data_IF_566335456605
#
_entry.id   IF_566335456605
#
_cell.length_a   1.000
_cell.length_b   1.000
_cell.length_c   1.000
_cell.angle_alpha   90.00
_cell.angle_beta   90.00
_cell.angle_gamma   90.00
#
_symmetry.space_group_name_H-M   'P 1'
#
loop_
_entity.id
_entity.type
_entity.pdbx_description
1 polymer ?
#
# COMPACT_ATOMS: atom_id res chain seq x y z
N UNK A 1 -1.35 3.39 18.90
CA UNK A 1 -0.34 2.49 17.65
C UNK A 1 0.23 1.75 18.44
N UNK A 2 1.04 1.68 18.91
CA UNK A 2 2.44 0.65 19.88
C UNK A 2 1.13 -0.37 20.47
N UNK A 3 0.58 0.26 21.35
CA UNK A 3 0.12 -1.35 21.59
C UNK A 3 -0.83 -2.34 20.57
N UNK A 4 -1.42 -1.36 19.47
CA UNK A 4 -1.95 -2.42 18.55
C UNK A 4 -0.89 -3.27 17.76
N UNK A 5 0.21 -2.92 17.53
CA UNK A 5 1.22 -3.58 17.04
C UNK A 5 1.84 -4.68 17.96
N UNK A 6 1.51 -4.82 19.48
CA UNK A 6 2.58 -5.65 20.72
C UNK A 6 0.95 -6.84 20.71
N UNK A 7 -0.01 -6.41 20.24
CA UNK A 7 -1.78 -7.21 20.58
C UNK A 7 -1.35 -7.90 19.31
N UNK A 8 -0.28 -7.82 17.96
CA UNK A 8 -0.59 -8.30 17.01
C UNK A 8 0.89 -9.05 16.88
N UNK A 9 1.53 -9.23 18.11
CA UNK A 9 2.81 -9.84 17.69
C UNK A 9 4.32 -9.54 17.17
N UNK A 10 3.74 -8.27 16.96
CA UNK A 10 4.27 -7.54 16.35
C UNK A 10 5.32 -6.62 17.23
N UNK A 11 7.04 -6.81 17.18
CA UNK A 11 7.66 -6.18 17.75
C UNK A 11 8.09 -4.29 17.18
N UNK A 12 8.54 -3.30 18.04
CA UNK A 12 8.53 -1.80 17.66
C UNK A 12 10.62 -2.05 17.63
N UNK A 13 10.75 -2.07 16.31
CA UNK A 13 12.29 -1.49 15.97
C UNK A 13 12.55 -0.20 16.39
N UNK A 14 12.16 0.89 16.08
CA UNK A 14 12.59 2.10 16.04
C UNK A 14 11.40 2.93 15.92
N UNK A 15 11.66 4.21 16.59
CA UNK A 15 11.11 5.66 15.99
C UNK A 15 11.95 5.97 15.06
N UNK A 16 11.27 7.07 14.02
CA UNK A 16 12.22 7.99 13.12
C UNK A 16 11.21 8.79 12.51
N UNK A 17 11.53 10.28 13.79
CA UNK A 17 10.88 11.14 13.50
C UNK A 17 9.35 10.89 13.84
N UNK A 18 8.09 11.12 13.16
CA UNK A 18 6.98 10.65 13.06
C UNK A 18 6.45 9.44 12.87
N UNK A 19 7.81 8.83 12.18
CA UNK A 19 7.42 7.51 12.00
C UNK A 19 7.76 6.19 13.07
N UNK A 20 7.25 5.16 12.84
CA UNK A 20 7.55 3.88 13.79
C UNK A 20 7.80 2.40 12.61
N UNK A 21 8.65 2.18 12.83
CA UNK A 21 9.33 1.13 12.44
C UNK A 21 8.84 -0.15 13.10
N UNK A 22 8.05 -1.35 12.54
CA UNK A 22 7.93 -2.81 13.63
C UNK A 22 8.15 -3.69 12.50
N UNK A 23 8.55 -4.47 13.09
CA UNK A 23 8.67 -5.85 12.70
C UNK A 23 7.81 -6.87 12.49
N UNK A 24 7.32 -8.23 11.96
CA UNK A 24 7.02 -9.12 12.42
C UNK A 24 7.45 -10.23 11.39
N UNK A 25 7.85 -11.90 12.46
CA UNK A 25 8.36 -12.19 12.40
C UNK A 25 9.79 -12.28 12.72
N UNK A 26 9.87 -11.35 13.51
CA UNK A 26 11.47 -11.67 14.08
C UNK A 26 11.14 -11.22 16.06
N UNK A 27 12.16 -11.68 16.69
CA UNK A 27 13.15 -12.71 16.48
C UNK A 27 12.50 -14.01 16.79
N UNK A 28 11.23 -14.15 16.74
CA UNK A 28 10.37 -15.22 16.21
C UNK A 28 9.46 -14.93 15.00
N UNK A 29 9.70 -16.13 14.12
CA UNK A 29 8.96 -16.41 13.08
C UNK A 29 7.40 -16.89 12.94
N UNK A 30 6.60 -16.75 12.68
CA UNK A 30 4.92 -17.61 12.92
C UNK A 30 4.48 -17.30 11.20
N UNK A 31 3.48 -17.82 10.80
CA UNK A 31 3.25 -18.58 9.80
C UNK A 31 2.10 -17.39 9.48
N UNK A 32 1.83 -16.65 10.53
CA UNK A 32 0.54 -15.92 10.62
C UNK A 32 1.01 -14.44 11.06
N UNK A 33 2.10 -14.30 10.59
CA UNK A 33 2.83 -12.53 10.53
C UNK A 33 2.55 -11.83 9.52
N UNK A 34 2.43 -12.38 8.16
CA UNK A 34 1.90 -11.08 6.84
C UNK A 34 0.34 -11.07 7.24
N UNK A 35 -0.28 -11.98 7.66
CA UNK A 35 -2.08 -11.49 8.36
C UNK A 35 -1.94 -10.64 9.51
N UNK A 36 -0.98 -11.23 10.59
CA UNK A 36 -0.96 -10.43 12.01
C UNK A 36 -0.16 -8.76 11.37
N UNK A 37 0.31 -8.56 10.67
CA UNK A 37 0.82 -7.23 10.00
C UNK A 37 -0.49 -6.70 9.50
N UNK A 38 -1.16 -7.33 8.59
CA UNK A 38 -1.96 -6.56 7.52
C UNK A 38 -3.45 -6.11 8.78
N UNK A 39 -3.62 -6.93 9.55
CA UNK A 39 -4.32 -6.96 10.64
C UNK A 39 -4.14 -5.34 11.63
N UNK A 40 -2.88 -5.46 11.94
CA UNK A 40 -2.52 -4.41 12.59
C UNK A 40 -2.94 -3.15 11.91
N UNK A 41 -2.38 -2.83 10.96
CA UNK A 41 -2.45 -1.61 10.18
C UNK A 41 -3.95 -1.68 9.77
N UNK A 42 -5.06 -2.43 9.10
CA UNK A 42 -6.07 -2.07 9.38
C UNK A 42 -7.04 -1.97 11.14
N UNK A 43 -6.26 -2.19 12.06
CA UNK A 43 -6.68 -1.80 13.23
C UNK A 43 -6.44 -0.18 13.61
N UNK A 44 -4.85 -0.36 13.06
CA UNK A 44 -4.36 1.52 13.13
C UNK A 44 -5.51 2.23 12.89
N UNK A 45 -5.97 2.41 11.26
CA UNK A 45 -6.91 3.12 10.67
C UNK A 45 -8.25 3.31 11.74
N UNK A 46 -8.44 2.54 12.45
CA UNK A 46 -9.59 2.29 13.17
C UNK A 46 -9.80 2.75 14.16
N UNK A 47 -8.35 2.94 15.00
CA UNK A 47 -7.91 3.68 15.90
C UNK A 47 -7.60 5.11 15.80
N UNK A 48 -7.14 5.07 14.54
CA UNK A 48 -6.89 6.64 14.11
C UNK A 48 -8.45 7.63 13.98
N UNK A 49 -9.42 6.66 13.28
CA UNK A 49 -11.14 7.09 12.90
C UNK A 49 -11.47 7.80 13.95
N UNK A 50 -11.32 6.64 15.51
CA UNK A 50 -11.76 7.20 16.68
C UNK A 50 -10.96 8.39 17.10
N UNK A 51 -9.85 8.43 17.14
CA UNK A 51 -8.99 9.88 17.49
C UNK A 51 -9.26 10.79 17.29
N UNK A 52 -9.54 10.53 15.64
CA UNK A 52 -9.85 11.81 14.83
C UNK A 52 -11.66 12.19 15.27
N UNK A 53 -12.43 11.61 15.62
CA UNK A 53 -13.79 12.24 15.56
C UNK A 53 -13.38 13.32 16.98
N UNK A 54 -12.39 12.94 17.70
CA UNK A 54 -12.37 13.36 19.87
C UNK A 54 -11.82 14.88 19.25
N UNK A 55 -10.28 14.46 18.30
CA UNK A 55 -9.93 15.70 17.67
C UNK A 55 -11.18 17.21 17.11
N UNK A 56 -11.84 16.33 16.20
CA UNK A 56 -12.70 17.22 15.67
C UNK A 56 -13.88 17.42 16.37
N UNK A 57 -14.28 17.27 17.59
CA UNK A 57 -14.78 17.43 18.04
C UNK A 57 -14.58 18.17 19.44
N UNK A 58 -13.39 18.30 19.08
CA UNK A 58 -12.43 19.29 20.35
C UNK A 58 -11.69 20.53 19.56
N UNK A 59 -12.06 20.97 18.14
CA UNK A 59 -12.16 21.76 16.86
C UNK A 59 -10.37 21.69 16.61
N UNK A 60 -9.83 20.56 16.67
CA UNK A 60 -8.67 20.33 16.27
C UNK A 60 -8.58 19.56 14.79
N UNK A 61 -7.65 19.87 14.28
CA UNK A 61 -7.75 19.30 13.04
C UNK A 61 -7.51 17.84 12.68
N UNK A 62 -7.92 16.63 12.15
CA UNK A 62 -7.41 15.19 11.83
C UNK A 62 -6.35 14.87 11.77
N UNK A 63 -5.84 14.03 11.78
CA UNK A 63 -4.59 13.46 11.64
C UNK A 63 -4.51 12.61 10.30
N UNK A 64 -3.40 12.15 9.77
CA UNK A 64 -3.36 11.41 8.73
C UNK A 64 -2.47 10.44 8.73
N UNK A 65 -2.38 9.43 8.37
CA UNK A 65 -1.17 8.45 8.31
C UNK A 65 -0.93 7.45 7.05
N UNK A 66 0.60 7.43 6.99
CA UNK A 66 0.49 6.18 5.59
C UNK A 66 1.42 5.32 6.48
N UNK A 67 0.44 3.69 5.75
CA UNK A 67 1.30 2.40 5.99
C UNK A 67 1.95 2.03 5.03
N UNK A 68 2.91 1.32 4.84
CA UNK A 68 3.38 0.71 4.11
C UNK A 68 4.04 -0.70 4.72
N UNK A 69 3.34 -2.07 3.81
CA UNK A 69 3.50 -3.64 4.22
C UNK A 69 4.41 -4.01 3.55
N UNK A 70 5.32 -4.78 3.65
CA UNK A 70 6.09 -5.73 2.57
C UNK A 70 6.65 -6.84 3.66
N UNK A 71 6.55 -8.06 2.36
CA UNK A 71 7.11 -9.27 3.30
C UNK A 71 7.79 -9.23 2.40
N UNK A 72 9.23 -10.03 3.30
CA UNK A 72 10.53 -10.44 2.22
C UNK A 72 11.72 -10.96 3.04
N UNK A 73 13.15 -11.45 2.78
CA UNK A 73 14.33 -11.87 3.50
C UNK A 73 14.68 -10.32 3.76
N UNK A 74 15.06 -10.46 5.22
CA UNK A 74 15.89 -9.35 6.01
C UNK A 74 17.37 -9.75 6.62
N UNK A 75 18.25 -9.01 7.19
CA UNK A 75 19.01 -9.59 7.93
C UNK A 75 18.86 -8.70 9.58
N UNK A 76 18.16 -9.36 10.61
CA UNK A 76 18.23 -9.49 11.66
C UNK A 76 19.11 -9.67 12.66
N UNK A 77 19.26 -9.06 13.39
CA UNK A 77 20.46 -8.46 14.57
C UNK A 77 20.98 -7.47 15.66
N UNK A 78 21.86 -7.26 16.26
CA UNK A 78 22.34 -6.34 16.81
C UNK A 78 22.87 -5.59 16.05
N UNK A 79 23.08 -4.55 15.56
CA UNK A 79 23.69 -3.86 14.08
C UNK A 79 24.03 -2.56 14.68
N UNK A 80 24.99 -2.05 14.67
CA UNK A 80 26.25 -0.68 15.29
C UNK A 80 27.48 -1.09 15.58
N UNK A 81 28.02 -0.08 15.88
CA UNK A 81 29.58 -0.15 16.80
C UNK A 81 29.10 -0.31 17.93
N UNK A 82 30.75 -0.81 18.37
CA UNK A 82 30.46 -1.36 19.81
C UNK A 82 29.90 -0.64 21.11
N UNK A 83 30.03 0.81 20.34
CA UNK A 83 29.17 1.88 21.07
C UNK A 83 28.06 2.43 21.13
N UNK A 84 27.62 1.59 20.42
CA UNK A 84 26.14 1.64 19.59
C UNK A 84 25.53 0.54 18.97
N UNK A 85 24.98 -0.37 19.80
CA UNK A 85 24.44 -1.73 18.96
C UNK A 85 22.70 -1.64 19.33
N UNK A 86 22.01 -1.79 18.03
CA UNK A 86 20.64 -1.72 18.17
C UNK A 86 20.02 -2.71 17.25
N UNK A 87 19.59 -3.77 18.11
CA UNK A 87 18.66 -5.17 17.44
C UNK A 87 17.51 -4.52 16.38
N UNK A 88 18.12 -4.75 15.12
CA UNK A 88 17.12 -4.40 14.00
C UNK A 88 17.36 -4.84 13.01
N UNK A 89 16.65 -4.58 11.59
CA UNK A 89 16.00 -5.55 10.69
C UNK A 89 16.90 -4.66 9.34
N UNK A 90 17.73 -4.96 8.61
CA UNK A 90 18.11 -4.45 7.44
C UNK A 90 17.67 -5.02 5.85
N UNK A 91 17.51 -4.56 5.04
CA UNK A 91 17.31 -5.46 3.50
C UNK A 91 16.53 -4.60 2.50
N UNK A 92 16.69 -4.94 1.49
CA UNK A 92 15.88 -4.21 0.31
C UNK A 92 14.40 -4.66 0.20
N UNK A 93 14.00 -5.22 1.80
CA UNK A 93 12.45 -5.43 1.77
C UNK A 93 12.39 -4.70 2.85
N UNK A 94 13.03 -4.28 3.93
CA UNK A 94 12.48 -2.70 4.67
C UNK A 94 12.22 -1.68 3.76
N UNK A 95 13.91 -1.25 2.81
CA UNK A 95 13.17 -0.55 1.71
C UNK A 95 12.15 0.01 1.10
N UNK A 96 11.80 -1.40 0.64
CA UNK A 96 10.59 -1.71 -0.28
C UNK A 96 8.99 -1.40 0.64
N UNK A 97 8.88 -1.63 2.00
CA UNK A 97 8.15 -1.13 2.61
C UNK A 97 8.21 0.30 3.13
N UNK A 98 9.59 1.24 3.35
CA UNK A 98 9.14 2.20 3.57
C UNK A 98 8.71 2.84 2.21
N UNK A 99 9.16 2.72 1.11
CA UNK A 99 8.77 3.37 -0.42
C UNK A 99 7.04 3.04 -0.28
N UNK A 100 6.68 1.89 0.02
CA UNK A 100 4.90 1.69 0.19
C UNK A 100 4.56 2.84 1.00
N UNK A 101 5.13 3.41 1.94
CA UNK A 101 4.93 3.71 3.28
C UNK A 101 4.32 5.38 2.33
N UNK A 102 5.44 5.49 1.79
CA UNK A 102 5.28 7.07 0.79
C UNK A 102 4.66 7.00 -0.29
N UNK A 103 4.23 6.00 -0.69
CA UNK A 103 3.35 5.94 -2.22
C UNK A 103 1.71 5.94 -1.27
N UNK A 104 1.69 5.96 -0.51
CA UNK A 104 -0.07 6.13 0.11
C UNK A 104 -0.18 7.39 0.11
N UNK A 105 0.68 8.36 0.50
CA UNK A 105 0.08 9.95 -0.39
C UNK A 105 0.28 9.94 -1.88
N UNK A 106 0.66 9.58 -2.63
CA UNK A 106 0.55 9.60 -4.43
C UNK A 106 -0.52 8.97 -4.67
N UNK A 107 -1.32 7.82 -4.17
CA UNK A 107 -2.22 7.06 -4.71
C UNK A 107 -3.44 7.20 -3.47
N UNK A 108 -3.83 7.98 -2.22
CA UNK A 108 -4.51 8.40 -1.89
C UNK A 108 -5.39 7.35 -0.93
N UNK A 109 -4.25 6.50 -0.28
CA UNK A 109 -5.03 5.25 0.43
C UNK A 109 -3.74 5.15 1.66
N UNK A 110 -4.38 4.96 2.64
CA UNK A 110 -3.72 5.00 4.03
C UNK A 110 -2.95 3.31 4.59
N UNK A 111 -3.10 2.75 3.47
CA UNK A 111 -2.19 1.62 3.80
C UNK A 111 -2.29 0.89 2.48
N UNK A 112 -0.91 0.31 2.08
CA UNK A 112 -0.23 0.05 1.07
C UNK A 112 0.20 -1.41 1.67
N UNK A 113 0.18 -2.45 0.91
CA UNK A 113 0.47 -3.92 1.24
C UNK A 113 1.36 -4.14 -0.24
N UNK A 114 2.57 -5.03 -0.29
CA UNK A 114 3.76 -5.70 -1.17
C UNK A 114 2.17 -6.41 -1.65
N UNK A 115 2.92 -7.20 -3.42
CA UNK A 115 2.12 -8.21 -3.63
C UNK A 115 3.12 -9.46 -2.58
N UNK A 116 4.51 -9.94 -2.36
CA UNK A 116 4.46 -10.75 -1.00
C UNK A 116 3.68 -10.92 -0.16
N UNK A 117 3.28 -9.62 0.31
CA UNK A 117 2.21 -9.24 1.98
C UNK A 117 1.20 -9.67 1.37
N UNK A 118 0.53 -9.27 0.56
CA UNK A 118 -0.64 -9.93 0.09
C UNK A 118 -0.53 -11.68 -0.36
N UNK A 119 0.01 -12.39 -1.09
CA UNK A 119 0.49 -13.08 -1.55
C UNK A 119 -0.04 -14.41 -0.45
N UNK A 120 0.70 -14.10 0.91
CA UNK A 120 1.17 -14.75 1.72
C UNK A 120 -0.37 -14.72 3.15
N UNK A 121 -1.16 -13.22 2.55
CA UNK A 121 -2.21 -13.40 3.63
C UNK A 121 -3.54 -13.46 2.89
N UNK A 122 -3.83 -13.48 1.58
CA UNK A 122 -4.83 -13.29 0.84
C UNK A 122 -6.05 -14.68 1.52
N UNK A 123 -5.48 -15.41 1.42
CA UNK A 123 -6.21 -16.45 2.24
C UNK A 123 -7.39 -16.04 3.15
N UNK A 124 -7.01 -14.99 4.59
CA UNK A 124 -7.66 -14.25 5.06
C UNK A 124 -7.77 -12.77 5.22
N UNK A 125 -7.33 -11.67 4.02
CA UNK A 125 -7.11 -10.91 4.06
C UNK A 125 -7.76 -10.76 2.60
N UNK A 126 -8.75 -9.66 2.39
CA UNK A 126 -9.24 -9.05 1.40
C UNK A 126 -8.76 -7.95 1.10
N UNK A 127 -7.90 -7.79 -0.32
CA UNK A 127 -7.39 -6.52 -0.80
C UNK A 127 -7.36 -6.09 -2.09
N UNK A 128 -7.55 -4.89 -2.36
CA UNK A 128 -7.85 -4.55 -3.91
C UNK A 128 -6.62 -4.33 -4.75
N UNK A 129 -6.21 -4.62 -5.47
CA UNK A 129 -4.99 -4.29 -6.37
C UNK A 129 -4.81 -2.75 -6.78
N UNK A 130 -4.15 -2.05 -6.83
CA UNK A 130 -3.69 -0.57 -6.81
C UNK A 130 -3.40 -0.14 -8.33
N UNK A 131 -1.64 -0.87 -8.49
CA UNK A 131 -1.17 -0.43 -9.39
C UNK A 131 -0.22 -1.67 -9.51
N UNK A 132 1.04 -1.37 -10.53
CA UNK A 132 2.23 -2.07 -10.52
C UNK A 132 3.22 -0.84 -10.83
N UNK A 133 3.62 -0.71 -9.89
CA UNK A 133 5.12 0.00 -9.22
C UNK A 133 6.28 -0.25 -9.94
N UNK A 134 7.16 0.68 -10.24
CA UNK A 134 8.69 0.79 -10.29
C UNK A 134 9.10 1.65 -9.00
N UNK A 135 9.74 0.68 -8.31
CA UNK A 135 10.24 1.22 -6.54
C UNK A 135 12.12 1.51 -7.21
N UNK A 136 12.56 2.39 -6.70
CA UNK A 136 13.47 2.98 -6.79
C UNK A 136 14.42 1.85 -6.29
N UNK A 137 15.31 1.67 -7.01
CA UNK A 137 16.68 0.07 -6.54
C UNK A 137 15.77 -1.24 -6.59
N UNK A 138 14.76 -0.75 -7.45
CA UNK A 138 13.92 -2.49 -8.13
C UNK A 138 13.91 -2.77 -9.38
N UNK A 139 14.31 -3.91 -10.30
CA UNK A 139 14.30 -3.66 -12.12
C UNK A 139 13.49 -4.62 -12.00
N UNK A 140 12.35 -5.47 -10.94
CA UNK A 140 11.66 -5.95 -11.68
C UNK A 140 9.86 -5.12 -10.93
N UNK A 141 8.75 -4.59 -11.51
CA UNK A 141 8.02 -3.70 -11.04
C UNK A 141 7.29 -4.35 -9.98
N UNK A 142 6.91 -3.99 -9.16
CA UNK A 142 6.03 -4.82 -7.56
C UNK A 142 4.30 -4.37 -7.93
N UNK A 143 3.76 -5.04 -8.29
CA UNK A 143 2.21 -4.74 -7.52
C UNK A 143 1.68 -4.71 -6.17
N UNK A 144 1.00 -3.51 -6.21
CA UNK A 144 0.31 -3.09 -5.04
C UNK A 144 -0.78 -3.15 -4.64
N UNK A 145 -1.16 -3.43 -3.20
CA UNK A 145 -2.79 -3.60 -2.96
C UNK A 145 -3.16 -2.65 -1.69
N UNK A 146 -4.34 -2.31 -1.48
CA UNK A 146 -4.81 -1.72 -0.29
C UNK A 146 -6.08 -2.70 -0.19
N UNK A 147 -5.44 -3.53 1.41
CA UNK A 147 -6.39 -4.16 2.31
C UNK A 147 -7.48 -3.76 2.68
N UNK A 148 -8.45 -4.18 2.70
CA UNK A 148 -9.91 -3.88 3.57
C UNK A 148 -11.07 -4.81 3.71
N UNK A 149 -11.45 -4.56 5.15
CA UNK A 149 -12.27 -5.62 5.69
C UNK A 149 -13.53 -6.01 4.87
N UNK A 150 -14.69 -4.79 4.60
CA UNK A 150 -15.61 -4.49 4.66
C UNK A 150 -16.13 -3.94 3.36
N UNK A 151 -16.73 -4.15 2.47
CA UNK A 151 -17.14 -3.44 1.24
C UNK A 151 -18.95 -3.12 1.30
N UNK A 152 -19.03 -2.17 0.87
CA UNK A 152 -20.50 -1.94 0.02
C UNK A 152 -20.93 -2.56 -0.98
N UNK A 153 -22.08 -2.71 -1.67
CA UNK A 153 -22.17 -3.49 -2.88
C UNK A 153 -21.24 -2.17 -3.90
N UNK A 154 -21.71 -1.36 -3.74
CA UNK A 154 -20.69 -0.04 -4.08
C UNK A 154 -19.61 -0.42 -4.74
N UNK A 155 -19.33 -0.24 -3.27
CA UNK A 155 -17.32 -0.25 -3.34
C UNK A 155 -17.09 -1.82 -4.21
N UNK A 156 -17.57 -3.15 -3.95
CA UNK A 156 -17.35 -4.27 -4.57
C UNK A 156 -17.29 -4.18 -6.35
N UNK A 157 -18.58 -3.28 -6.33
CA UNK A 157 -19.15 -2.87 -8.14
C UNK A 157 -17.78 -1.90 -8.59
N UNK A 158 -17.43 -1.34 -7.98
CA UNK A 158 -16.26 -0.31 -7.96
C UNK A 158 -15.46 -1.00 -8.27
N UNK A 159 -15.12 -2.17 -7.32
CA UNK A 159 -13.31 -2.82 -7.73
C UNK A 159 -13.49 -3.60 -8.85
N UNK A 160 -14.52 -4.35 -8.82
CA UNK A 160 -14.84 -4.98 -10.48
C UNK A 160 -14.34 -4.17 -11.71
N UNK A 161 -15.12 -2.90 -11.83
CA UNK A 161 -14.59 -1.89 -12.72
C UNK A 161 -12.94 -1.74 -12.75
N UNK A 162 -12.90 -1.48 -11.53
CA UNK A 162 -11.38 -1.16 -11.64
C UNK A 162 -10.17 -2.27 -12.00
N UNK A 163 -10.75 -3.68 -11.38
CA UNK A 163 -10.13 -4.37 -11.93
C UNK A 163 -10.02 -4.55 -13.59
N UNK A 164 -11.36 -4.70 -14.01
CA UNK A 164 -11.25 -4.41 -15.23
C UNK A 164 -10.57 -3.77 -16.20
N UNK A 165 -10.48 -2.38 -15.81
CA UNK A 165 -9.96 -1.39 -16.45
C UNK A 165 -8.33 -1.62 -16.33
N UNK A 166 -7.97 -2.24 -15.33
CA UNK A 166 -6.43 -2.59 -15.15
C UNK A 166 -6.61 -3.75 -16.36
N UNK A 167 -7.18 -4.64 -16.63
CA UNK A 167 -7.06 -5.71 -17.75
C UNK A 167 -6.78 -4.85 -19.09
N UNK A 168 -7.67 -4.00 -19.79
CA UNK A 168 -8.43 -2.89 -20.68
C UNK A 168 -6.71 -2.16 -21.02
N UNK A 169 -6.49 -1.59 -19.81
CA UNK A 169 -5.13 -0.73 -19.67
C UNK A 169 -3.74 -1.69 -20.47
N UNK A 170 -3.49 -2.49 -19.96
CA UNK A 170 -2.53 -3.49 -20.29
C UNK A 170 -2.27 -4.03 -21.74
N UNK A 171 -3.76 -4.62 -22.13
CA UNK A 171 -3.96 -4.06 -23.41
C UNK A 171 -4.13 -2.99 -24.52
N UNK A 172 -3.45 -2.08 -23.89
CA UNK A 172 -3.50 -0.59 -24.90
C UNK A 172 -4.89 -0.19 -25.22
N UNK A 173 -5.95 -0.87 -24.41
CA UNK A 173 -7.23 0.07 -25.33
C UNK A 173 -7.92 0.75 -23.50
N UNK A 174 -6.97 2.05 -23.82
CA UNK A 174 -6.43 2.83 -22.82
C UNK A 174 -8.37 4.23 -23.18
N UNK A 175 -9.13 3.76 -24.45
CA UNK A 175 -10.32 4.63 -24.06
C UNK A 175 -11.58 3.76 -23.22
N UNK A 176 -11.40 2.15 -23.69
CA UNK A 176 -12.20 1.37 -22.69
C UNK A 176 -11.66 1.26 -21.16
N UNK A 177 -10.23 1.31 -21.04
CA UNK A 177 -10.22 1.57 -19.46
C UNK A 177 -10.19 2.51 -18.46
N UNK A 178 -9.95 3.97 -19.08
CA UNK A 178 -10.41 5.34 -18.93
C UNK A 178 -12.17 5.06 -18.97
N UNK A 179 -12.50 4.73 -19.55
CA UNK A 179 -14.09 4.62 -19.19
C UNK A 179 -14.52 4.31 -17.94
N UNK A 180 -13.98 2.51 -17.42
CA UNK A 180 -13.79 1.63 -16.62
C UNK A 180 -13.40 2.73 -15.08
N UNK A 181 -12.34 3.10 -15.55
CA UNK A 181 -12.02 3.87 -14.10
C UNK A 181 -12.47 5.18 -13.93
N UNK A 182 -13.33 5.58 -14.68
CA UNK A 182 -14.14 6.65 -14.40
C UNK A 182 -16.08 5.56 -14.06
N UNK A 183 -16.39 4.88 -14.32
CA UNK A 183 -17.15 4.21 -13.54
C UNK A 183 -16.88 4.08 -12.18
N UNK A 184 -15.53 3.52 -11.91
CA UNK A 184 -15.30 3.12 -10.57
C UNK A 184 -15.08 4.37 -9.65
N UNK A 185 -14.47 5.34 -10.64
CA UNK A 185 -14.21 6.63 -9.56
C UNK A 185 -15.94 7.21 -8.87
N UNK A 186 -16.82 7.22 -9.94
CA UNK A 186 -18.12 7.79 -9.63
C UNK A 186 -18.87 6.40 -8.96
N UNK A 187 -18.57 5.58 -9.18
CA UNK A 187 -19.39 4.60 -7.66
C UNK A 187 -18.45 5.02 -6.33
N UNK A 188 -17.37 4.47 -6.75
CA UNK A 188 -16.40 5.03 -5.04
C UNK A 188 -16.57 5.94 -4.17
N UNK A 189 -16.98 6.82 -5.01
CA UNK A 189 -16.67 8.91 -4.41
C UNK A 189 -15.44 9.02 -5.21
N UNK A 190 -14.50 10.17 -4.88
CA UNK A 190 -13.10 10.42 -4.85
C UNK A 190 -12.25 9.38 -4.37
N UNK A 191 -12.17 8.23 -5.77
CA UNK A 191 -11.11 7.50 -5.50
C UNK A 191 -9.77 7.92 -6.59
N UNK A 192 -8.67 7.86 -5.64
CA UNK A 192 -7.43 8.76 -6.31
C UNK A 192 -6.77 7.34 -7.33
N UNK A 193 -6.47 6.18 -6.85
CA UNK A 193 -6.16 5.18 -7.86
C UNK A 193 -7.12 4.77 -9.08
N UNK A 194 -8.61 5.26 -9.18
CA UNK A 194 -8.98 5.62 -10.53
C UNK A 194 -8.43 6.66 -11.09
N UNK A 195 -8.79 8.15 -10.53
CA UNK A 195 -7.88 9.04 -11.33
C UNK A 195 -6.88 9.16 -11.82
N UNK A 196 -6.16 8.92 -11.18
CA UNK A 196 -4.26 8.79 -11.93
C UNK A 196 -4.14 7.91 -12.86
N UNK A 197 -5.03 6.37 -12.98
CA UNK A 197 -5.55 5.76 -13.82
C UNK A 197 -6.42 6.28 -15.36
N UNK A 198 -6.95 7.35 -14.41
CA UNK A 198 -7.80 8.39 -15.99
C UNK A 198 -6.88 9.65 -16.66
N UNK A 199 -6.22 9.54 -16.04
CA UNK A 199 -5.02 10.72 -16.49
C UNK A 199 -4.12 10.05 -17.09
N UNK A 200 -3.51 8.74 -16.77
CA UNK A 200 -2.35 7.84 -17.29
C UNK A 200 -3.28 7.57 -19.15
N UNK A 201 -4.78 7.21 -18.66
CA UNK A 201 -4.64 6.79 -19.58
C UNK A 201 -5.25 8.15 -21.12
N UNK A 202 -5.35 9.35 -20.40
CA UNK A 202 -5.78 10.22 -21.44
C UNK A 202 -3.81 10.68 -22.24
N UNK A 203 -3.31 10.27 -20.99
CA UNK A 203 -1.77 10.76 -21.75
C UNK A 203 -1.10 9.56 -22.60
N UNK A 204 -1.77 8.22 -22.71
CA UNK A 204 -1.35 6.96 -23.29
C UNK A 204 -2.61 7.36 -24.73
N UNK A 205 -3.12 7.98 -24.55
CA UNK A 205 -3.90 8.15 -25.84
C UNK A 205 -3.71 9.05 -26.83
N UNK A 206 -3.03 9.99 -26.29
CA UNK A 206 -2.65 11.50 -27.19
C UNK A 206 -0.72 11.08 -27.37
N UNK A 207 -0.07 9.67 -26.73
CA UNK A 207 1.24 9.30 -26.69
C UNK A 207 1.53 7.76 -26.49
N UNK A 208 0.87 6.90 -27.61
CA UNK A 208 0.67 5.55 -27.17
C UNK A 208 2.40 4.95 -26.97
N UNK A 209 2.27 4.03 -25.54
CA UNK A 209 3.65 3.26 -25.59
C UNK A 209 4.17 2.20 -26.75
N UNK A 210 5.04 2.06 -26.94
CA UNK A 210 6.13 1.29 -28.15
C UNK A 210 5.37 -0.09 -27.84
N UNK A 211 5.95 -0.93 -28.99
CA UNK A 211 5.24 -2.34 -28.66
C UNK A 211 5.61 -3.11 -27.57
N UNK A 212 7.07 -2.52 -26.68
CA UNK A 212 7.59 -3.75 -25.43
C UNK A 212 7.45 -2.97 -24.36
N UNK A 213 5.79 -2.15 -24.01
CA UNK A 213 5.67 -1.99 -22.85
C UNK A 213 4.80 -2.78 -22.25
N UNK A 214 5.59 -2.64 -20.99
CA UNK A 214 5.50 -3.49 -19.67
C UNK A 214 4.43 -3.65 -18.64
N UNK A 215 3.43 -2.73 -19.42
CA UNK A 215 2.17 -2.22 -18.82
C UNK A 215 2.41 -0.82 -17.21
N UNK A 216 3.79 -0.56 -17.09
CA UNK A 216 4.00 0.45 -16.10
C UNK A 216 3.75 1.87 -16.63
N UNK A 217 3.27 2.63 -15.70
CA UNK A 217 3.40 4.02 -16.79
C UNK A 217 4.57 4.42 -16.01
N UNK A 218 5.66 5.30 -16.90
CA UNK A 218 6.57 5.76 -16.32
C UNK A 218 6.03 7.77 -16.83
N UNK A 219 6.05 8.36 -16.05
CA UNK A 219 5.93 9.91 -16.44
C UNK A 219 7.33 10.13 -16.53
N UNK A 220 6.82 11.16 -17.90
CA UNK A 220 7.76 11.47 -18.78
C UNK A 220 8.62 12.87 -18.18
N UNK A 221 7.64 13.09 -17.30
CA UNK A 221 7.92 14.67 -16.16
C UNK A 221 7.85 14.35 -15.21
N UNK A 222 9.00 15.28 -14.22
CA UNK A 222 8.38 15.25 -12.36
C UNK A 222 7.91 16.60 -12.33
#
# INVERSE_FOLDING_TARGET
MVSIIIEHQGIIDKFIGDSIMAVFGAPVLHDDDPVNAVKTGLKMLDSLKTFNRKQTASGRPPFKIGIGLNTGEVVVGNIGSNQKLEYTCIGDAVNLASRLEGLTKMYGVPLIISEFTYLESRDTIKARKIDLVRVKGKNKPVKIYEPYKNTTPGQTKGYEYFDEGIKLYRQKNFNGAEKLFTQCRDIMGKDTPSSIYIDRCEDLIKDPPGKDWDGVYTAKTK
#
